data_IF_146168218530
#
_entry.id   IF_146168218530
#
_cell.length_a   1.000
_cell.length_b   1.000
_cell.length_c   1.000
_cell.angle_alpha   90.00
_cell.angle_beta   90.00
_cell.angle_gamma   90.00
#
_symmetry.space_group_name_H-M   'P 1'
#
loop_
_entity.id
_entity.type
_entity.pdbx_description
1 polymer ?
#
# COMPACT_ATOMS: atom_id res chain seq x y z
N UNK A 1 11.21 6.55 -19.41
CA UNK A 1 10.85 6.47 -17.53
C UNK A 1 9.22 6.01 -17.53
N UNK A 2 8.69 6.27 -18.17
CA UNK A 2 7.15 6.30 -18.01
C UNK A 2 6.51 4.65 -18.15
N UNK A 3 7.06 4.37 -19.53
CA UNK A 3 6.84 3.07 -19.60
C UNK A 3 7.17 1.96 -18.80
N UNK A 4 8.86 2.31 -18.21
CA UNK A 4 9.09 0.99 -17.41
C UNK A 4 8.86 1.12 -15.83
N UNK A 5 7.81 2.43 -15.39
CA UNK A 5 7.00 2.57 -14.50
C UNK A 5 5.71 1.90 -14.37
N UNK A 6 5.43 2.10 -15.73
CA UNK A 6 3.61 1.16 -15.86
C UNK A 6 4.17 -0.35 -16.43
N UNK A 7 5.28 -1.09 -16.41
CA UNK A 7 5.65 -2.39 -16.39
C UNK A 7 5.72 -2.37 -15.37
N UNK A 8 6.49 -1.83 -14.23
CA UNK A 8 7.02 -2.16 -12.77
C UNK A 8 5.23 -2.25 -12.23
N UNK A 9 4.91 -1.44 -12.14
CA UNK A 9 3.35 -1.33 -11.49
C UNK A 9 2.44 -2.46 -12.10
N UNK A 10 2.22 -2.37 -13.33
CA UNK A 10 1.47 -3.99 -13.92
C UNK A 10 2.03 -5.33 -12.78
N UNK A 11 3.46 -5.33 -13.36
CA UNK A 11 4.02 -6.47 -12.57
C UNK A 11 3.83 -6.97 -11.00
N UNK A 12 3.84 -5.51 -9.98
CA UNK A 12 3.96 -5.26 -9.00
C UNK A 12 2.53 -5.85 -8.46
N UNK A 13 1.30 -4.75 -8.98
CA UNK A 13 0.05 -4.67 -9.23
C UNK A 13 -0.78 -6.23 -9.27
N UNK A 14 -0.47 -6.99 -10.29
CA UNK A 14 -1.22 -8.30 -10.78
C UNK A 14 -0.08 -9.55 -10.09
N UNK A 15 1.03 -9.01 -9.09
CA UNK A 15 1.11 -9.95 -8.21
C UNK A 15 0.82 -10.26 -7.26
N UNK A 16 0.30 -8.99 -6.75
CA UNK A 16 -0.43 -8.37 -5.53
C UNK A 16 -1.85 -8.94 -5.27
N UNK A 17 -2.74 -8.63 -6.47
CA UNK A 17 -4.20 -9.10 -6.56
C UNK A 17 -4.21 -10.47 -6.49
N UNK A 18 -3.05 -11.70 -7.57
CA UNK A 18 -3.04 -13.41 -7.35
C UNK A 18 -2.67 -13.56 -5.95
N UNK A 19 -1.65 -13.00 -5.46
CA UNK A 19 -1.37 -13.26 -3.79
C UNK A 19 -2.71 -13.02 -3.26
N UNK A 20 -2.44 -11.90 -3.12
CA UNK A 20 -4.10 -11.75 -2.14
C UNK A 20 -5.36 -12.71 -2.14
N UNK A 21 -5.53 -13.01 -3.38
CA UNK A 21 -6.69 -13.86 -4.08
C UNK A 21 -6.40 -15.26 -3.23
N UNK A 22 -5.27 -15.86 -3.54
CA UNK A 22 -4.62 -17.19 -2.92
C UNK A 22 -4.82 -17.00 -1.62
N UNK A 23 -4.43 -15.78 -0.87
CA UNK A 23 -4.10 -15.81 0.39
C UNK A 23 -5.40 -16.19 1.12
N UNK A 24 -6.75 -15.57 0.75
CA UNK A 24 -7.91 -14.85 1.23
C UNK A 24 -8.53 -16.57 0.88
N UNK A 25 -8.53 -17.53 0.11
CA UNK A 25 -8.77 -18.80 0.09
C UNK A 25 -8.45 -19.79 1.32
N UNK A 26 -7.19 -18.99 2.04
CA UNK A 26 -6.62 -19.72 3.28
C UNK A 26 -6.86 -19.43 4.77
N UNK A 27 -7.01 -18.07 4.40
CA UNK A 27 -7.31 -17.51 5.93
C UNK A 27 -8.05 -16.40 5.89
N UNK A 28 -8.60 -16.24 6.76
CA UNK A 28 -9.61 -15.31 6.76
C UNK A 28 -9.58 -14.33 6.36
N UNK A 29 -10.63 -12.79 5.42
CA UNK A 29 -10.19 -11.85 4.73
C UNK A 29 -9.45 -10.91 5.48
N UNK A 30 -10.12 -10.55 6.59
CA UNK A 30 -9.42 -9.51 7.80
C UNK A 30 -7.51 -9.76 8.20
N UNK A 31 -7.27 -10.75 8.21
CA UNK A 31 -5.94 -11.32 8.76
C UNK A 31 -4.94 -11.06 7.54
N UNK A 32 -5.59 -11.22 6.37
CA UNK A 32 -4.97 -11.15 4.65
C UNK A 32 -4.87 -9.65 4.82
N UNK A 33 -5.51 -8.59 4.99
CA UNK A 33 -5.73 -7.45 4.69
C UNK A 33 -4.85 -6.44 5.80
N UNK A 34 -5.15 -7.00 7.49
CA UNK A 34 -3.77 -6.36 8.72
C UNK A 34 -2.79 -6.87 7.92
N UNK A 35 -2.14 -7.81 7.54
CA UNK A 35 -0.89 -7.81 7.11
C UNK A 35 -0.04 -7.68 6.22
N UNK A 36 -1.24 -7.26 4.99
CA UNK A 36 -0.83 -6.45 3.84
C UNK A 36 -0.49 -4.84 4.32
N UNK A 37 -1.79 -4.38 5.11
CA UNK A 37 -1.10 -3.01 5.42
C UNK A 37 -0.22 -3.02 6.51
N UNK A 38 -0.15 -3.23 7.21
CA UNK A 38 1.19 -3.48 8.25
C UNK A 38 2.24 -3.70 7.62
N UNK A 39 2.65 -4.74 6.13
CA UNK A 39 3.72 -4.83 5.17
C UNK A 39 4.00 -3.28 4.50
N UNK A 40 3.47 -2.92 4.44
CA UNK A 40 2.96 -1.46 3.75
C UNK A 40 3.76 -0.21 4.49
N UNK A 41 2.89 -0.70 6.06
CA UNK A 41 3.89 0.35 6.76
C UNK A 41 5.22 0.05 7.44
N UNK A 42 5.64 -0.75 7.45
CA UNK A 42 7.09 -1.31 7.45
C UNK A 42 8.23 -0.94 6.61
N UNK A 43 7.10 -0.70 5.45
CA UNK A 43 7.93 -0.01 4.30
C UNK A 43 8.25 1.44 3.96
N UNK A 44 6.96 2.04 4.75
CA UNK A 44 7.00 3.42 4.60
C UNK A 44 7.57 3.99 5.69
N UNK A 45 7.44 3.71 6.78
CA UNK A 45 8.34 4.34 7.70
C UNK A 45 9.89 4.09 7.32
N UNK A 46 10.54 3.53 7.17
CA UNK A 46 11.83 3.57 6.68
C UNK A 46 12.41 4.80 5.43
N UNK A 47 11.14 4.84 4.79
CA UNK A 47 11.16 5.73 3.55
C UNK A 47 10.80 6.90 3.56
N UNK A 48 9.84 7.12 4.94
CA UNK A 48 10.03 8.79 5.83
C UNK A 48 11.00 9.50 5.55
N UNK A 49 12.22 8.98 6.28
CA UNK A 49 13.52 10.20 6.56
C UNK A 49 14.44 10.59 4.78
N UNK A 50 13.58 9.79 3.75
CA UNK A 50 14.25 10.48 2.35
C UNK A 50 13.30 11.24 1.54
N UNK A 51 12.56 11.31 2.05
CA UNK A 51 10.84 12.18 1.59
C UNK A 51 11.65 13.83 2.16
N UNK A 52 10.78 14.82 1.59
CA UNK A 52 11.04 16.09 1.69
C UNK A 52 10.68 16.39 2.74
N UNK A 53 10.85 17.31 3.67
CA UNK A 53 10.53 18.13 5.21
C UNK A 53 9.61 18.46 4.13
N UNK A 54 8.22 18.06 5.16
CA UNK A 54 6.81 18.70 4.73
C UNK A 54 6.20 18.99 6.14
N UNK A 55 5.80 19.71 6.54
CA UNK A 55 4.59 19.62 7.59
C UNK A 55 3.12 19.42 6.89
N UNK A 56 2.69 18.34 7.48
CA UNK A 56 1.41 17.43 7.40
C UNK A 56 0.29 17.98 8.18
N UNK A 57 -0.44 18.59 6.97
CA UNK A 57 -2.03 19.19 7.31
C UNK A 57 -2.92 18.16 7.78
N UNK A 58 -3.51 18.88 8.56
CA UNK A 58 -5.26 17.89 8.48
C UNK A 58 -6.14 17.31 7.89
N UNK A 59 -5.44 18.31 6.55
CA UNK A 59 -5.74 17.43 4.89
C UNK A 59 -5.48 16.64 4.64
N UNK A 60 -3.94 16.08 4.72
CA UNK A 60 -3.52 15.04 3.98
C UNK A 60 -3.63 14.13 5.41
N UNK A 61 -4.16 14.19 6.78
CA UNK A 61 -4.75 13.32 7.17
C UNK A 61 -6.12 13.01 7.41
N UNK A 62 -6.95 13.51 6.79
CA UNK A 62 -7.86 13.45 6.18
C UNK A 62 -8.12 12.14 4.81
N UNK A 63 -7.39 12.63 4.33
CA UNK A 63 -7.13 11.98 2.78
C UNK A 63 -6.47 10.73 3.16
N UNK A 64 -5.45 10.60 3.66
CA UNK A 64 -5.26 9.19 3.96
C UNK A 64 -5.98 8.47 5.20
N UNK A 65 -7.18 9.05 5.58
CA UNK A 65 -7.78 8.46 6.61
C UNK A 65 -8.95 7.38 5.48
N UNK A 66 -9.46 8.30 4.72
CA UNK A 66 -10.33 8.30 3.30
C UNK A 66 -10.08 6.94 2.52
N UNK A 67 -8.82 7.47 2.06
CA UNK A 67 -7.83 6.50 1.21
C UNK A 67 -7.69 5.30 1.72
N UNK A 68 -7.55 4.76 3.31
CA UNK A 68 -7.29 3.20 3.91
C UNK A 68 -8.75 2.80 4.46
N UNK A 69 -9.87 3.51 4.04
CA UNK A 69 -11.40 3.36 4.22
C UNK A 69 -11.81 2.62 2.85
N UNK A 70 -11.23 3.64 2.14
CA UNK A 70 -11.76 3.33 0.60
C UNK A 70 -11.08 1.84 0.09
N UNK A 71 -9.84 1.38 1.04
CA UNK A 71 -9.03 0.38 -0.20
C UNK A 71 -7.87 0.52 -0.66
#
# INVERSE_FOLDING_TARGET
MTYALAVLASITYGAADFLGGLATKRSPLFSVVIFSQLSGLILVLPALPFLPRSSPTAIDFAWGSAAGLAG
#
